data_IF_096179180574
#
_entry.id   IF_096179180574
#
_cell.length_a   1.000
_cell.length_b   1.000
_cell.length_c   1.000
_cell.angle_alpha   90.00
_cell.angle_beta   90.00
_cell.angle_gamma   90.00
#
_symmetry.space_group_name_H-M   'P 1'
#
loop_
_entity.id
_entity.type
_entity.pdbx_description
1 polymer ?
#
# COMPACT_ATOMS: atom_id res chain seq x y z
N UNK A 1 -18.38 -16.82 13.95
CA UNK A 1 -17.05 -17.21 13.36
C UNK A 1 -16.21 -15.35 13.36
N UNK A 2 -15.17 -15.86 14.35
CA UNK A 2 -13.94 -15.00 14.45
C UNK A 2 -12.94 -14.80 13.95
N UNK A 3 -12.71 -13.81 12.76
CA UNK A 3 -11.64 -13.86 11.96
C UNK A 3 -10.95 -13.32 12.94
N UNK A 4 -9.50 -13.62 13.61
CA UNK A 4 -8.31 -12.96 13.77
C UNK A 4 -7.90 -12.36 13.51
N UNK A 5 -7.66 -11.10 13.09
CA UNK A 5 -7.00 -10.34 12.49
C UNK A 5 -5.60 -10.07 12.74
N UNK A 6 -4.34 -11.17 12.94
CA UNK A 6 -3.35 -11.21 13.55
C UNK A 6 -2.09 -10.24 12.61
N UNK A 7 -2.20 -8.75 12.92
CA UNK A 7 -1.29 -8.39 12.42
C UNK A 7 -0.18 -7.96 13.36
N UNK A 8 1.35 -8.27 13.17
CA UNK A 8 2.08 -8.03 13.74
C UNK A 8 3.27 -6.73 13.68
N UNK A 9 2.85 -5.45 14.72
CA UNK A 9 3.45 -4.48 14.12
C UNK A 9 4.80 -4.70 15.11
N UNK A 10 6.04 -5.03 15.43
CA UNK A 10 6.95 -5.00 15.60
C UNK A 10 7.85 -3.99 14.71
N UNK A 11 8.58 -2.93 15.60
CA UNK A 11 8.70 -2.70 17.39
C UNK A 11 9.00 -1.11 17.01
N UNK A 12 8.87 -0.91 18.12
CA UNK A 12 9.64 0.77 18.82
C UNK A 12 10.50 0.72 19.90
N UNK A 13 11.78 1.32 19.54
CA UNK A 13 12.29 1.92 20.74
C UNK A 13 13.07 0.81 21.76
N UNK A 14 13.97 0.86 21.68
CA UNK A 14 15.27 0.02 23.03
C UNK A 14 16.87 0.94 22.78
N UNK A 15 17.10 1.90 23.53
CA UNK A 15 17.98 2.67 23.63
C UNK A 15 18.61 1.87 24.50
N UNK A 16 20.36 1.32 23.75
CA UNK A 16 21.08 0.90 24.62
C UNK A 16 22.45 0.92 23.84
N UNK A 17 23.50 1.62 24.81
CA UNK A 17 25.01 1.79 23.59
C UNK A 17 25.84 0.60 24.16
N UNK A 18 27.36 0.79 23.49
CA UNK A 18 27.57 -0.38 22.72
C UNK A 18 28.62 -1.13 23.53
N UNK A 19 28.62 -2.59 22.70
CA UNK A 19 29.87 -3.56 23.32
C UNK A 19 30.04 -4.00 21.68
N UNK A 20 31.37 -3.71 21.59
CA UNK A 20 31.97 -4.19 20.13
C UNK A 20 31.43 -6.35 19.56
N UNK A 21 31.36 -6.45 18.35
CA UNK A 21 32.23 -7.15 17.68
C UNK A 21 32.12 -7.20 16.03
N UNK A 22 33.32 -6.72 15.29
CA UNK A 22 32.78 -6.43 14.19
C UNK A 22 32.78 -8.08 12.77
N UNK A 23 31.63 -7.73 12.14
CA UNK A 23 32.38 -8.66 11.34
C UNK A 23 31.19 -8.25 10.14
N UNK A 24 30.96 -7.90 8.79
CA UNK A 24 30.59 -6.81 7.83
C UNK A 24 29.62 -7.62 7.23
N UNK A 25 28.60 -8.87 7.91
CA UNK A 25 27.50 -8.76 6.26
C UNK A 25 26.78 -7.75 6.53
N UNK A 26 26.79 -7.10 5.92
CA UNK A 26 26.02 -5.64 5.23
C UNK A 26 24.80 -5.92 4.60
N UNK A 27 23.60 -6.20 6.21
CA UNK A 27 22.25 -6.06 6.10
C UNK A 27 22.07 -4.78 5.68
N UNK A 28 21.54 -4.86 4.64
CA UNK A 28 20.94 -3.40 4.02
C UNK A 28 19.78 -3.78 4.90
N UNK A 29 19.75 -2.02 5.22
CA UNK A 29 18.65 -1.56 6.62
C UNK A 29 17.16 -2.13 5.91
N UNK A 30 16.71 -3.15 6.37
CA UNK A 30 15.33 -3.41 6.12
C UNK A 30 14.68 -2.94 6.00
N UNK A 31 14.21 -2.52 4.42
CA UNK A 31 13.42 -1.21 4.15
C UNK A 31 12.56 -0.94 4.69
N UNK A 32 12.14 0.03 5.51
CA UNK A 32 10.86 0.48 6.09
C UNK A 32 9.82 0.55 5.69
N UNK A 33 9.15 -1.01 5.55
CA UNK A 33 7.96 -0.97 4.69
C UNK A 33 7.01 0.52 4.73
N UNK A 34 6.45 1.12 3.65
CA UNK A 34 5.56 2.40 4.01
C UNK A 34 4.48 1.84 4.46
N UNK A 35 3.63 2.57 5.33
CA UNK A 35 1.96 2.76 5.45
C UNK A 35 1.71 2.07 4.72
N UNK A 36 1.52 3.00 3.52
CA UNK A 36 0.85 2.56 1.92
C UNK A 36 0.86 1.22 1.61
N UNK A 37 2.25 0.98 1.71
CA UNK A 37 2.45 -0.50 0.96
C UNK A 37 2.34 -1.71 1.71
N UNK A 38 1.85 -1.56 3.23
CA UNK A 38 0.90 -2.54 4.29
C UNK A 38 -0.61 -2.48 3.86
N UNK A 39 -0.97 -1.41 3.73
CA UNK A 39 -2.63 -1.13 3.57
C UNK A 39 -2.83 -1.87 2.30
N UNK A 40 -2.03 -1.88 1.21
CA UNK A 40 -2.18 -2.14 -0.18
C UNK A 40 -1.76 -3.48 -0.42
N UNK A 41 -0.94 -4.29 0.75
CA UNK A 41 -0.99 -6.08 0.76
C UNK A 41 -2.65 -6.29 1.49
N UNK A 42 -3.06 -5.40 2.79
CA UNK A 42 -3.98 -5.48 3.60
C UNK A 42 -5.33 -5.72 2.70
N UNK A 43 -5.37 -4.73 1.72
CA UNK A 43 -6.55 -4.92 0.78
C UNK A 43 -6.76 -5.68 -0.39
N UNK A 44 -5.42 -6.87 -0.85
CA UNK A 44 -5.47 -7.56 -1.66
C UNK A 44 -5.94 -8.64 -0.72
N UNK A 45 -5.26 -8.92 0.47
CA UNK A 45 -5.79 -9.91 1.28
C UNK A 45 -7.41 -9.83 2.02
N UNK A 46 -7.29 -8.68 1.88
CA UNK A 46 -9.15 -8.82 2.88
C UNK A 46 -10.18 -8.95 1.40
N UNK A 47 -9.74 -8.34 -0.16
CA UNK A 47 -10.32 -9.61 -1.51
C UNK A 47 -10.61 -10.98 -1.40
N UNK A 48 -9.10 -11.55 -1.24
CA UNK A 48 -9.03 -13.04 -0.81
C UNK A 48 -10.27 -13.80 0.00
N UNK A 49 -10.15 -12.67 1.50
CA UNK A 49 -10.75 -13.41 2.17
C UNK A 49 -12.22 -13.78 2.12
N UNK A 50 -12.55 -12.17 1.15
CA UNK A 50 -13.91 -11.78 0.67
C UNK A 50 -14.42 -12.85 -0.91
N UNK A 51 -13.33 -13.40 -1.12
CA UNK A 51 -13.48 -14.26 -2.19
C UNK A 51 -13.24 -15.44 -1.98
N UNK A 52 -12.96 -15.84 -1.26
CA UNK A 52 -12.61 -17.76 -0.54
C UNK A 52 -14.12 -17.58 0.88
N UNK A 53 -14.83 -16.80 0.79
CA UNK A 53 -16.38 -16.71 1.70
C UNK A 53 -15.78 -16.77 3.05
N UNK A 54 -14.40 -16.53 3.48
CA UNK A 54 -14.24 -16.59 4.71
C UNK A 54 -14.70 -15.43 6.18
N UNK A 55 -15.08 -14.34 4.89
CA UNK A 55 -15.96 -13.07 5.17
C UNK A 55 -17.14 -12.55 4.31
N UNK A 56 -18.04 -12.59 4.98
CA UNK A 56 -19.19 -12.39 3.64
C UNK A 56 -19.34 -10.66 3.66
N UNK A 57 -18.59 -9.88 4.01
CA UNK A 57 -18.63 -8.75 3.35
C UNK A 57 -17.84 -7.70 4.14
N UNK A 58 -17.31 -6.10 3.55
CA UNK A 58 -16.70 -5.20 3.95
C UNK A 58 -16.73 -4.62 5.22
N UNK A 59 -18.43 -4.90 5.10
CA UNK A 59 -19.03 -4.54 7.05
C UNK A 59 -18.63 -5.42 7.87
N UNK A 60 -18.67 -6.42 7.23
CA UNK A 60 -18.15 -7.44 8.49
C UNK A 60 -16.67 -7.34 9.03
N UNK A 61 -15.55 -6.79 8.02
CA UNK A 61 -14.51 -6.70 7.82
C UNK A 61 -14.05 -5.10 9.04
N UNK A 62 -15.10 -4.78 8.86
CA UNK A 62 -15.07 -3.35 9.63
C UNK A 62 -15.29 -3.63 11.03
N UNK A 63 -16.53 -3.93 11.28
CA UNK A 63 -17.00 -4.57 12.61
C UNK A 63 -15.78 -5.15 13.28
N UNK A 64 -14.94 -6.03 12.65
CA UNK A 64 -13.80 -7.07 12.94
C UNK A 64 -13.05 -6.51 13.71
N UNK A 65 -12.12 -5.50 12.77
CA UNK A 65 -11.20 -4.52 12.91
C UNK A 65 -11.03 -3.10 13.93
N UNK A 66 -12.74 -2.84 14.11
CA UNK A 66 -12.99 -2.08 14.73
C UNK A 66 -12.71 -0.71 14.18
N UNK A 67 -13.33 -0.26 13.40
CA UNK A 67 -12.38 0.73 12.15
C UNK A 67 -13.79 0.77 11.56
N UNK A 68 -14.10 2.25 10.79
CA UNK A 68 -15.03 2.33 9.71
C UNK A 68 -14.88 1.53 8.77
N UNK A 69 -15.72 1.53 7.88
CA UNK A 69 -16.40 1.19 6.57
C UNK A 69 -15.56 1.64 5.45
N UNK A 70 -15.96 3.31 6.13
CA UNK A 70 -14.84 4.25 4.98
C UNK A 70 -13.37 3.91 4.84
N UNK A 71 -12.70 3.75 5.89
CA UNK A 71 -11.68 3.47 6.22
C UNK A 71 -10.93 2.50 5.45
N UNK A 72 -11.82 0.91 5.90
CA UNK A 72 -11.77 -0.39 4.63
C UNK A 72 -11.83 0.07 3.52
N UNK A 73 -12.94 0.77 3.30
CA UNK A 73 -12.83 1.21 1.46
C UNK A 73 -12.10 1.75 1.30
N UNK A 74 -11.19 3.11 2.05
CA UNK A 74 -10.17 3.39 1.20
C UNK A 74 -8.78 2.69 1.42
N UNK A 75 -8.93 1.64 1.94
CA UNK A 75 -7.57 0.54 1.99
C UNK A 75 -8.29 -0.25 0.31
N UNK A 76 -8.79 -0.93 0.45
CA UNK A 76 -9.51 -0.99 -0.93
C UNK A 76 -9.21 -0.40 -2.19
N UNK A 77 -9.56 0.54 -2.10
CA UNK A 77 -10.02 1.88 -3.07
C UNK A 77 -7.82 1.75 -3.54
N UNK A 78 -7.01 1.33 -2.81
CA UNK A 78 -5.77 0.87 -3.64
C UNK A 78 -5.74 0.89 -4.68
N UNK A 79 -6.27 -0.76 -5.04
CA UNK A 79 -6.08 -1.76 -5.75
C UNK A 79 -7.16 -1.15 -6.59
N UNK A 80 -7.65 -0.35 -7.20
CA UNK A 80 -8.01 0.07 -8.14
C UNK A 80 -7.30 1.03 -8.80
N UNK A 81 -6.02 1.31 -8.22
CA UNK A 81 -4.59 2.19 -9.05
C UNK A 81 -4.29 1.51 -10.20
N UNK A 82 -3.72 2.05 -10.85
CA UNK A 82 -2.92 1.50 -12.24
C UNK A 82 -1.42 0.64 -11.50
N UNK A 83 -1.54 -0.80 -11.72
CA UNK A 83 -0.29 -1.27 -11.74
C UNK A 83 0.95 -0.76 -11.28
N UNK A 84 1.59 0.38 -12.13
CA UNK A 84 2.93 1.00 -12.19
C UNK A 84 2.91 1.54 -10.24
N UNK A 85 1.38 2.18 -10.48
CA UNK A 85 1.45 3.03 -8.92
C UNK A 85 1.30 2.11 -8.65
N UNK A 86 0.90 1.01 -7.77
CA UNK A 86 0.64 0.35 -7.17
C UNK A 86 1.86 -0.34 -6.83
N UNK A 87 3.04 -0.69 -8.14
CA UNK A 87 4.68 -0.99 -7.66
C UNK A 87 4.88 0.17 -7.05
N UNK A 88 5.13 1.55 -7.78
CA UNK A 88 5.54 2.27 -6.85
C UNK A 88 5.21 3.05 -5.26
N UNK A 89 4.18 2.28 -4.62
CA UNK A 89 4.18 2.32 -3.71
C UNK A 89 4.23 1.10 -2.43
N UNK A 90 4.67 0.35 -3.04
CA UNK A 90 5.33 -1.44 -2.67
C UNK A 90 6.51 -0.58 -2.43
N UNK A 91 7.66 -0.37 -3.44
CA UNK A 91 9.12 0.05 -3.53
C UNK A 91 9.43 1.21 -2.78
N UNK A 92 8.56 2.20 -2.45
CA UNK A 92 8.63 3.47 -2.20
C UNK A 92 9.60 4.38 -3.12
N UNK A 93 9.33 4.43 -3.93
CA UNK A 93 9.25 5.17 -5.10
C UNK A 93 8.06 6.49 -4.98
N UNK A 94 6.83 5.97 -5.04
CA UNK A 94 6.18 7.34 -4.88
C UNK A 94 5.16 7.25 -3.70
N UNK A 95 5.58 8.50 -2.96
CA UNK A 95 4.64 8.47 -1.77
C UNK A 95 4.20 9.70 -2.18
N UNK A 96 2.19 9.25 -1.57
CA UNK A 96 1.17 10.37 -1.83
C UNK A 96 0.72 9.91 -0.17
N UNK A 97 -0.24 11.00 -0.02
CA UNK A 97 -0.88 11.46 1.10
C UNK A 97 -1.90 10.77 0.81
N UNK A 98 -3.47 10.44 2.10
CA UNK A 98 -4.73 9.79 1.75
C UNK A 98 -5.52 10.40 0.87
N UNK A 99 -5.74 11.79 0.47
CA UNK A 99 -6.00 12.65 -0.11
C UNK A 99 -5.85 12.35 -1.30
N UNK A 100 -4.61 12.66 -2.03
CA UNK A 100 -4.24 12.40 -3.35
C UNK A 100 -4.33 10.60 -3.80
N UNK A 101 -4.68 9.90 -3.13
CA UNK A 101 -4.82 8.42 -3.45
C UNK A 101 -5.93 8.15 -3.82
N UNK A 102 -6.94 9.07 -2.78
CA UNK A 102 -8.58 9.19 -2.84
C UNK A 102 -9.01 9.59 -4.62
N UNK A 103 -8.66 11.00 -4.49
CA UNK A 103 -8.56 11.59 -6.02
C UNK A 103 -8.59 10.29 -6.83
N UNK A 104 -7.35 9.97 -6.91
CA UNK A 104 -6.34 9.34 -8.20
C UNK A 104 -7.09 7.85 -8.16
N UNK A 105 -8.05 7.04 -7.02
CA UNK A 105 -8.39 6.11 -7.42
C UNK A 105 -10.21 6.77 -7.58
N UNK A 106 -10.17 7.55 -8.09
CA UNK A 106 -11.44 8.18 -8.90
C UNK A 106 -11.45 8.04 -10.06
N UNK A 107 -10.48 8.40 -10.57
CA UNK A 107 -10.09 8.25 -12.25
C UNK A 107 -9.87 6.91 -12.70
N UNK A 108 -11.40 6.43 -13.18
CA UNK A 108 -11.48 5.06 -14.26
C UNK A 108 -10.72 4.52 -15.33
N UNK A 109 -9.76 5.21 -15.82
CA UNK A 109 -8.84 4.43 -16.66
C UNK A 109 -7.30 5.04 -16.23
N UNK A 110 -6.52 3.83 -16.20
CA UNK A 110 -4.99 3.90 -15.65
C UNK A 110 -4.38 4.98 -16.63
N UNK A 111 -4.34 5.14 -17.45
CA UNK A 111 -3.50 6.15 -18.18
C UNK A 111 -3.26 7.74 -17.64
N UNK A 112 -5.06 7.94 -17.37
CA UNK A 112 -5.25 9.40 -17.09
C UNK A 112 -4.89 9.06 -15.21
N UNK A 113 -4.66 8.56 -14.64
CA UNK A 113 -4.00 8.15 -13.24
C UNK A 113 -2.58 8.52 -13.75
N UNK A 114 -1.56 7.85 -14.69
CA UNK A 114 -0.24 7.99 -14.65
C UNK A 114 -0.35 9.52 -15.35
N UNK A 115 -0.71 9.70 -15.98
CA UNK A 115 -1.17 11.49 -16.38
C UNK A 115 -1.23 12.31 -15.30
N UNK A 116 -2.11 12.09 -14.63
CA UNK A 116 -2.47 12.84 -13.02
C UNK A 116 -1.19 12.81 -12.34
N UNK A 117 -0.30 11.20 -11.95
CA UNK A 117 0.72 12.00 -11.55
C UNK A 117 1.70 12.61 -11.83
N UNK A 118 1.89 12.68 -13.36
CA UNK A 118 2.43 13.35 -13.83
C UNK A 118 2.55 14.83 -13.76
N UNK A 119 1.35 15.20 -13.81
CA UNK A 119 0.67 16.27 -13.86
C UNK A 119 1.10 17.06 -12.49
N UNK A 120 0.36 16.18 -11.22
CA UNK A 120 0.67 16.67 -9.81
C UNK A 120 2.04 16.28 -9.16
N UNK A 121 2.70 15.27 -9.37
CA UNK A 121 4.47 15.22 -8.79
C UNK A 121 5.10 15.72 -10.52
N UNK A 122 5.89 16.45 -10.30
CA UNK A 122 6.85 16.10 -11.57
C UNK A 122 8.18 15.00 -11.30
N UNK A 123 7.77 14.23 -10.78
CA UNK A 123 9.01 13.44 -10.27
C UNK A 123 8.40 11.73 -10.87
N UNK A 124 7.31 11.41 -11.82
CA UNK A 124 7.85 10.35 -12.72
C UNK A 124 8.24 10.26 -14.00
N UNK A 125 8.06 11.16 -14.16
CA UNK A 125 8.71 11.35 -16.13
C UNK A 125 9.78 11.17 -16.01
N UNK A 126 10.79 10.59 -15.56
CA UNK A 126 12.45 10.35 -15.04
C UNK A 126 12.46 8.59 -14.94
N UNK A 127 11.69 7.87 -14.84
CA UNK A 127 11.93 6.58 -14.53
C UNK A 127 10.90 6.31 -15.39
N UNK A 128 9.54 5.82 -15.86
CA UNK A 128 8.74 5.49 -16.42
C UNK A 128 8.99 5.32 -18.08
N UNK A 129 10.03 4.80 -18.83
CA UNK A 129 9.52 4.46 -20.19
C UNK A 129 7.93 3.77 -20.58
N UNK A 130 6.90 4.40 -20.38
CA UNK A 130 5.41 4.40 -20.62
C UNK A 130 5.52 3.72 -21.90
N UNK A 131 5.80 2.56 -22.58
CA UNK A 131 4.97 2.38 -23.64
C UNK A 131 3.58 3.10 -23.71
N UNK A 132 3.37 3.81 -24.86
CA UNK A 132 1.90 4.22 -25.31
C UNK A 132 1.26 3.05 -25.65
N UNK A 133 0.44 2.79 -24.40
CA UNK A 133 -0.68 1.47 -25.00
C UNK A 133 -1.76 2.05 -25.92
N UNK A 134 -0.99 1.91 -27.46
CA UNK A 134 -1.94 2.57 -28.76
C UNK A 134 -2.63 1.10 -29.21
N UNK A 135 -3.80 1.76 -29.40
CA UNK A 135 -5.23 0.46 -29.97
C UNK A 135 -5.93 0.75 -30.07
#
# INVERSE_FOLDING_TARGET
MRVEFNFDPGGGSAREEPSSVPDSSEMAPAAVVSEKARQLALAYHIHSLVDSGEVKDIASIADAAGISRARVSQILDLTLLAPSIQEGILDGSLSMGSHALRELSTIRYWPEQEEWIVNHQGILAQRMNIPRCGG
#
